data_IF_432286688257
#
_entry.id   IF_432286688257
#
_cell.length_a   1.000
_cell.length_b   1.000
_cell.length_c   1.000
_cell.angle_alpha   90.00
_cell.angle_beta   90.00
_cell.angle_gamma   90.00
#
_symmetry.space_group_name_H-M   'P 1'
#
loop_
_entity.id
_entity.type
_entity.pdbx_description
1 polymer ?
#
# COMPACT_ATOMS: atom_id res chain seq x y z
N UNK A 1 -10.94 -0.64 -13.22
CA UNK A 1 -9.76 0.35 -12.86
C UNK A 1 -9.95 1.04 -11.92
N UNK A 2 -9.35 1.14 -10.87
CA UNK A 2 -9.89 2.18 -10.02
C UNK A 2 -9.85 3.34 -10.26
N UNK A 3 -10.50 4.86 -10.14
CA UNK A 3 -10.10 6.34 -10.46
C UNK A 3 -9.14 6.67 -9.40
N UNK A 4 -8.39 7.47 -10.10
CA UNK A 4 -7.57 8.57 -8.76
C UNK A 4 -8.68 9.25 -7.81
N UNK A 5 -8.00 8.91 -6.66
CA UNK A 5 -8.76 9.17 -5.36
C UNK A 5 -9.87 8.33 -5.01
N UNK A 6 -10.22 7.00 -5.62
CA UNK A 6 -11.23 6.07 -4.70
C UNK A 6 -10.74 5.38 -3.54
N UNK A 7 -11.44 5.36 -2.56
CA UNK A 7 -10.80 5.10 -1.35
C UNK A 7 -11.07 3.95 -0.78
N UNK A 8 -10.80 3.16 0.40
CA UNK A 8 -11.11 2.13 0.71
C UNK A 8 -10.56 1.70 2.30
N UNK A 9 -11.60 1.67 3.33
CA UNK A 9 -11.38 1.31 4.47
C UNK A 9 -11.72 0.29 5.14
N UNK A 10 -10.07 0.00 5.50
CA UNK A 10 -9.99 -1.88 6.12
C UNK A 10 -9.87 -1.79 7.34
N UNK A 11 -10.22 -2.97 8.17
CA UNK A 11 -10.50 -2.51 9.75
C UNK A 11 -9.09 -3.54 9.85
N UNK A 12 -8.03 -3.62 10.85
CA UNK A 12 -6.99 -5.15 10.52
C UNK A 12 -6.71 -4.60 12.09
N UNK A 13 -6.67 -5.94 12.96
CA UNK A 13 -6.42 -5.57 14.33
C UNK A 13 -6.73 -4.51 15.14
N UNK A 14 -8.30 -4.22 14.33
CA UNK A 14 -8.98 -2.95 15.40
C UNK A 14 -8.54 -1.95 15.05
N UNK A 15 -7.84 -1.32 13.81
CA UNK A 15 -7.39 0.28 13.44
C UNK A 15 -8.01 -0.13 12.38
N UNK A 16 -8.81 1.39 11.76
CA UNK A 16 -9.33 1.78 10.70
C UNK A 16 -7.94 2.01 9.70
N UNK A 17 -7.68 1.70 9.02
CA UNK A 17 -6.88 2.67 7.63
C UNK A 17 -7.72 2.39 6.24
N UNK A 18 -7.44 3.66 6.37
CA UNK A 18 -7.64 4.25 4.40
C UNK A 18 -6.65 4.32 3.89
N UNK A 19 -7.05 3.77 2.50
CA UNK A 19 -6.53 3.31 1.40
C UNK A 19 -7.32 4.33 0.48
N UNK A 20 -6.17 5.02 -0.44
CA UNK A 20 -6.31 5.37 -1.64
C UNK A 20 -5.57 5.41 -2.72
N UNK A 21 -6.49 5.18 -3.98
CA UNK A 21 -5.67 4.91 -5.06
C UNK A 21 -5.20 6.02 -5.89
N UNK A 22 -3.59 6.05 -6.15
CA UNK A 22 -2.78 7.35 -6.49
C UNK A 22 -2.86 7.50 -7.97
N UNK A 23 -3.81 6.50 -8.38
CA UNK A 23 -4.20 6.86 -9.81
C UNK A 23 -2.97 6.17 -10.78
N UNK A 24 -3.20 5.51 -12.09
CA UNK A 24 -2.86 4.79 -13.08
C UNK A 24 -1.40 5.23 -13.47
N UNK A 25 -1.27 6.37 -13.47
CA UNK A 25 0.29 6.60 -13.55
C UNK A 25 1.43 6.49 -12.13
N UNK A 26 0.82 6.62 -10.96
CA UNK A 26 1.11 6.55 -9.74
C UNK A 26 1.76 4.89 -9.56
N UNK A 27 0.28 4.81 -9.85
CA UNK A 27 0.38 2.99 -9.91
C UNK A 27 1.52 2.45 -10.45
N UNK A 28 1.84 3.09 -11.84
CA UNK A 28 3.05 2.36 -12.88
C UNK A 28 4.30 2.57 -12.29
N UNK A 29 4.51 4.06 -11.82
CA UNK A 29 5.48 4.42 -11.09
C UNK A 29 6.04 3.40 -9.55
N UNK A 30 5.10 3.44 -9.51
CA UNK A 30 5.33 2.63 -7.60
C UNK A 30 5.92 1.30 -7.91
N UNK A 31 5.45 0.25 -9.24
CA UNK A 31 5.78 -0.84 -9.62
C UNK A 31 6.65 -0.99 -10.15
N UNK A 32 7.02 -0.02 -11.28
CA UNK A 32 8.77 0.33 -11.35
C UNK A 32 9.64 0.45 -10.25
N UNK A 33 9.05 1.04 -9.36
CA UNK A 33 10.11 1.00 -8.23
C UNK A 33 10.31 0.07 -7.48
N UNK A 34 9.61 -0.64 -6.93
CA UNK A 34 9.79 -1.82 -6.13
C UNK A 34 10.15 -3.05 -7.30
N UNK A 35 9.90 -3.15 -8.38
CA UNK A 35 10.36 -4.23 -9.41
C UNK A 35 11.91 -3.68 -9.91
N UNK A 36 12.95 -4.15 -9.35
CA UNK A 36 14.51 -3.73 -9.35
C UNK A 36 14.66 -3.94 -10.79
N UNK A 37 15.77 -3.40 -11.10
CA UNK A 37 16.63 -4.15 -12.48
C UNK A 37 16.82 -5.20 -12.08
N UNK A 38 16.02 -6.32 -13.57
CA UNK A 38 16.17 -7.72 -13.41
C UNK A 38 14.84 -8.27 -12.71
N UNK A 39 13.65 -7.72 -12.71
CA UNK A 39 12.26 -8.30 -11.94
C UNK A 39 12.49 -8.77 -10.99
N UNK A 40 13.57 -8.05 -10.00
CA UNK A 40 13.40 -8.74 -8.71
C UNK A 40 12.73 -7.94 -7.35
N UNK A 41 11.59 -8.68 -7.34
CA UNK A 41 10.55 -8.09 -6.11
C UNK A 41 10.69 -7.67 -4.77
N UNK A 42 11.12 -6.32 -4.52
CA UNK A 42 11.65 -5.82 -2.83
C UNK A 42 10.27 -5.79 -2.13
N UNK A 43 10.08 -6.76 -1.45
CA UNK A 43 8.84 -6.27 -0.33
C UNK A 43 8.79 -5.02 0.65
N UNK A 44 9.75 -4.79 0.92
CA UNK A 44 10.65 -3.66 2.09
C UNK A 44 10.38 -2.25 1.07
N UNK A 45 10.34 -2.02 0.00
CA UNK A 45 10.38 -0.92 -0.98
C UNK A 45 9.03 -1.09 -1.37
N UNK A 46 8.18 -2.31 -1.96
CA UNK A 46 6.65 -2.30 -1.80
C UNK A 46 6.16 -1.36 -0.77
N UNK A 47 6.17 -2.10 0.37
CA UNK A 47 5.93 -1.56 1.88
C UNK A 47 6.26 -0.09 1.85
N UNK A 48 7.36 0.35 1.57
CA UNK A 48 7.20 1.94 1.89
C UNK A 48 6.65 2.75 0.68
N UNK A 49 6.57 1.91 -0.40
CA UNK A 49 5.61 2.97 -1.50
C UNK A 49 4.42 2.63 -1.31
N UNK A 50 3.54 2.04 -0.42
CA UNK A 50 2.26 1.30 0.00
C UNK A 50 1.90 2.64 1.15
N UNK A 51 3.00 2.80 1.88
CA UNK A 51 2.72 3.61 2.96
C UNK A 51 3.02 4.85 2.70
N UNK A 52 3.58 5.63 2.09
CA UNK A 52 3.42 6.81 1.29
C UNK A 52 2.82 6.97 0.29
N UNK A 53 2.18 6.30 -0.15
CA UNK A 53 0.77 6.65 -1.57
C UNK A 53 -0.34 5.99 -1.66
N UNK A 54 -0.60 4.87 -0.75
CA UNK A 54 -1.69 4.03 -0.59
C UNK A 54 -2.55 4.04 0.67
N UNK A 55 -1.53 4.24 1.77
CA UNK A 55 -1.91 4.08 3.26
C UNK A 55 -2.13 6.00 3.54
N UNK A 56 -3.26 6.26 3.76
CA UNK A 56 -3.80 7.31 4.10
C UNK A 56 -3.51 8.12 5.03
N UNK A 57 -4.05 7.24 6.02
CA UNK A 57 -4.45 7.18 7.17
C UNK A 57 -4.62 5.89 7.92
N UNK A 58 -4.29 5.45 9.17
CA UNK A 58 -3.16 6.10 9.79
C UNK A 58 -1.98 6.45 9.57
N UNK A 59 -1.09 7.05 9.60
CA UNK A 59 0.41 7.42 8.97
C UNK A 59 1.04 6.54 9.43
N UNK A 60 1.39 5.17 8.93
CA UNK A 60 2.17 4.55 9.20
C UNK A 60 3.98 4.07 8.79
N UNK A 61 4.45 3.89 9.10
CA UNK A 61 6.01 2.77 8.96
C UNK A 61 6.02 1.79 9.48
N UNK A 62 7.39 1.10 9.09
CA UNK A 62 7.88 0.15 9.82
C UNK A 62 8.24 -0.26 10.98
N UNK A 63 8.34 1.35 11.83
CA UNK A 63 8.77 1.67 13.71
C UNK A 63 7.24 1.05 13.90
N UNK A 64 6.10 2.00 13.05
CA UNK A 64 4.80 1.71 13.79
C UNK A 64 4.40 0.23 13.66
N UNK A 65 4.48 -0.37 12.89
CA UNK A 65 4.52 -2.05 12.68
C UNK A 65 5.44 -2.95 13.81
N UNK A 66 6.43 -2.43 14.08
CA UNK A 66 7.17 -3.40 15.20
C UNK A 66 6.60 -2.60 16.60
N UNK A 67 5.72 -2.06 16.82
CA UNK A 67 4.65 -1.58 17.25
C UNK A 67 3.43 -2.16 17.63
N UNK A 68 2.95 -2.31 16.06
CA UNK A 68 1.34 -2.78 16.19
C UNK A 68 1.59 -4.58 15.16
N UNK A 69 0.68 -4.98 15.27
CA UNK A 69 0.41 -6.24 14.45
C UNK A 69 -0.45 -5.57 13.26
N UNK A 70 -0.30 -6.37 12.64
CA UNK A 70 -1.48 -6.70 11.31
C UNK A 70 -0.68 -5.94 9.88
N UNK A 71 0.51 -5.89 9.98
CA UNK A 71 1.68 -5.01 8.80
C UNK A 71 1.58 -6.31 7.47
N UNK A 72 1.58 -7.27 7.55
CA UNK A 72 1.31 -8.54 6.75
C UNK A 72 -0.13 -8.46 5.61
N UNK A 73 -1.47 -8.44 6.59
CA UNK A 73 -2.48 -7.91 6.34
C UNK A 73 -2.77 -6.89 5.83
N UNK A 74 -2.46 -5.17 6.28
CA UNK A 74 -2.34 -4.42 5.90
C UNK A 74 -1.57 -4.08 4.13
N UNK A 75 -0.69 -4.44 4.13
CA UNK A 75 0.35 -4.76 3.38
C UNK A 75 -0.40 -5.61 2.16
N UNK A 76 -1.07 -6.91 2.13
CA UNK A 76 -1.72 -7.53 1.37
C UNK A 76 -2.73 -6.63 1.20
N UNK A 77 -3.52 -5.96 1.79
CA UNK A 77 -4.80 -5.31 0.97
C UNK A 77 -4.51 -3.94 0.55
N UNK A 78 -3.43 -3.32 1.06
CA UNK A 78 -3.26 -2.45 0.24
C UNK A 78 -2.38 -2.83 -1.02
N UNK A 79 -1.85 -3.32 -1.09
CA UNK A 79 -1.24 -4.10 -2.69
C UNK A 79 -2.37 -5.03 -3.34
N UNK A 80 -3.51 -5.38 -2.94
CA UNK A 80 -4.35 -5.74 -3.57
C UNK A 80 -4.79 -4.52 -4.48
N UNK A 81 -5.68 -3.53 -3.39
CA UNK A 81 -5.99 -2.45 -3.73
C UNK A 81 -5.71 -1.54 -4.92
N UNK A 82 -4.05 -1.51 -5.03
CA UNK A 82 -3.34 -1.04 -6.04
C UNK A 82 -3.50 -2.04 -7.44
N UNK A 83 -3.74 -3.17 -7.23
CA UNK A 83 -3.79 -3.94 -8.44
C UNK A 83 -5.00 -3.93 -8.90
N UNK A 84 -6.28 -3.97 -8.30
CA UNK A 84 -7.40 -4.59 -8.53
C UNK A 84 -8.65 -3.44 -8.52
N UNK A 85 -8.30 -2.25 -7.91
CA UNK A 85 -8.66 -0.74 -7.89
C UNK A 85 -10.21 -1.16 -6.83
N UNK A 86 -10.53 -2.36 -5.89
CA UNK A 86 -11.64 -2.36 -5.50
C UNK A 86 -11.84 -3.45 -4.14
#
# INVERSE_FOLDING_TARGET
>A
MAKIGTQKTITVEGIDYVLQHPGTREQTRIQDRFLGEGGAFSTEKAAEEMFKHIIVEPKVSFDYFDEHDGFEEVLKEAMNFLRIGK
#
